data_IF_595226164657
#
_entry.id   IF_595226164657
#
_cell.length_a   1.000
_cell.length_b   1.000
_cell.length_c   1.000
_cell.angle_alpha   90.00
_cell.angle_beta   90.00
_cell.angle_gamma   90.00
#
_symmetry.space_group_name_H-M   'P 1'
#
loop_
_entity.id
_entity.type
_entity.pdbx_description
1 polymer ?
2 polymer ?
3 non-polymer ?
4 water ?
#
# COMPACT_ATOMS: atom_id res chain seq x y z
N UNK A 1 -0.70 -0.55 3.55
CA UNK A 1 0.11 -0.93 4.71
C UNK A 1 0.68 0.31 5.39
N UNK A 2 1.53 0.08 6.37
CA UNK A 2 2.16 1.16 7.13
C UNK A 2 3.09 2.03 6.26
N UNK A 3 3.55 1.50 5.12
CA UNK A 3 4.37 2.23 4.15
C UNK A 3 3.44 3.28 3.50
N UNK A 4 2.31 2.83 2.98
CA UNK A 4 1.31 3.73 2.40
C UNK A 4 0.85 4.75 3.46
N UNK A 5 0.49 4.28 4.65
CA UNK A 5 0.02 5.18 5.70
C UNK A 5 1.03 6.22 6.12
N UNK A 6 2.28 5.82 6.27
CA UNK A 6 3.34 6.76 6.65
C UNK A 6 3.55 7.81 5.55
N UNK A 7 3.49 7.36 4.30
CA UNK A 7 3.67 8.26 3.16
C UNK A 7 2.55 9.29 3.08
N UNK A 8 1.31 8.79 3.17
CA UNK A 8 0.15 9.63 3.15
C UNK A 8 0.23 10.63 4.30
N UNK A 9 0.67 10.18 5.48
CA UNK A 9 0.81 11.10 6.60
C UNK A 9 1.87 12.18 6.34
N UNK A 10 3.07 11.76 5.96
CA UNK A 10 4.15 12.71 5.67
C UNK A 10 3.72 13.68 4.57
N UNK A 11 3.02 13.19 3.56
CA UNK A 11 2.58 14.05 2.48
C UNK A 11 1.57 15.10 2.98
N UNK A 12 0.64 14.71 3.84
CA UNK A 12 -0.32 15.65 4.39
C UNK A 12 0.42 16.81 5.05
N UNK A 13 1.64 16.55 5.50
CA UNK A 13 2.42 17.57 6.12
C UNK A 13 3.55 18.08 5.24
N UNK A 14 3.46 17.80 3.94
CA UNK A 14 4.47 18.20 2.96
C UNK A 14 5.89 18.01 3.50
N UNK A 15 6.19 16.82 4.00
CA UNK A 15 7.50 16.54 4.56
C UNK A 15 7.97 15.16 4.21
N UNK A 16 9.24 14.91 4.47
CA UNK A 16 9.80 13.57 4.25
C UNK A 16 9.42 12.77 5.49
N UNK A 17 9.41 11.45 5.38
CA UNK A 17 9.10 10.62 6.54
C UNK A 17 10.03 10.97 7.71
N UNK A 18 9.54 10.77 8.92
CA UNK A 18 10.37 11.05 10.07
C UNK A 18 11.17 9.79 10.34
N UNK A 19 12.24 9.92 11.14
CA UNK A 19 13.07 8.76 11.49
C UNK A 19 12.15 7.73 12.14
N UNK A 20 11.23 8.22 12.98
CA UNK A 20 10.27 7.35 13.64
C UNK A 20 9.47 6.58 12.60
N UNK A 21 8.99 7.27 11.57
CA UNK A 21 8.22 6.61 10.55
C UNK A 21 9.06 5.60 9.82
N UNK A 22 10.32 5.97 9.59
CA UNK A 22 11.26 5.10 8.88
C UNK A 22 11.54 3.83 9.66
N UNK A 23 11.66 3.97 10.98
CA UNK A 23 11.89 2.81 11.86
C UNK A 23 10.69 1.88 11.78
N UNK A 24 9.49 2.43 11.74
CA UNK A 24 8.30 1.61 11.61
C UNK A 24 8.33 0.72 10.36
N UNK A 25 8.66 1.30 9.20
CA UNK A 25 8.75 0.55 7.95
C UNK A 25 9.82 -0.51 8.07
N UNK A 26 10.92 -0.14 8.74
CA UNK A 26 12.05 -1.03 9.01
C UNK A 26 11.58 -2.31 9.68
N UNK A 27 10.90 -2.19 10.82
CA UNK A 27 10.39 -3.38 11.54
C UNK A 27 9.45 -4.12 10.64
N UNK A 28 8.53 -3.37 10.04
CA UNK A 28 7.52 -3.92 9.16
C UNK A 28 8.11 -4.91 8.15
N UNK A 29 9.19 -4.51 7.52
CA UNK A 29 9.78 -5.37 6.52
C UNK A 29 10.53 -6.56 7.09
N UNK A 30 11.16 -6.42 8.25
CA UNK A 30 11.86 -7.57 8.79
C UNK A 30 10.89 -8.61 9.33
N UNK A 31 9.70 -8.18 9.76
CA UNK A 31 8.73 -9.15 10.24
C UNK A 31 7.90 -9.68 9.08
N UNK A 32 8.19 -9.17 7.89
CA UNK A 32 7.47 -9.60 6.73
C UNK A 32 7.42 -11.11 6.56
N UNK A 33 8.57 -11.77 6.64
CA UNK A 33 8.61 -13.22 6.45
C UNK A 33 7.76 -13.99 7.47
N UNK A 34 7.75 -13.54 8.72
CA UNK A 34 6.96 -14.20 9.77
C UNK A 34 5.49 -14.15 9.39
N UNK A 35 5.03 -12.95 9.00
CA UNK A 35 3.65 -12.73 8.63
C UNK A 35 3.29 -13.52 7.39
N UNK A 36 4.18 -13.53 6.40
CA UNK A 36 3.93 -14.31 5.19
C UNK A 36 3.79 -15.79 5.59
N UNK A 37 4.64 -16.25 6.50
CA UNK A 37 4.59 -17.63 6.93
C UNK A 37 3.20 -17.89 7.56
N UNK A 38 2.74 -17.01 8.46
CA UNK A 38 1.42 -17.15 9.09
C UNK A 38 0.31 -17.25 8.04
N UNK A 39 0.33 -16.36 7.06
CA UNK A 39 -0.65 -16.34 5.97
C UNK A 39 -0.65 -17.62 5.15
N UNK A 40 0.53 -18.16 4.93
CA UNK A 40 0.65 -19.40 4.16
C UNK A 40 0.02 -20.58 4.91
N UNK A 41 0.26 -20.64 6.21
CA UNK A 41 -0.33 -21.71 7.00
C UNK A 41 -1.85 -21.65 6.92
N UNK A 42 -2.42 -20.45 6.90
CA UNK A 42 -3.87 -20.34 6.83
C UNK A 42 -4.40 -20.63 5.47
N UNK A 43 -3.65 -20.25 4.46
CA UNK A 43 -4.08 -20.51 3.10
C UNK A 43 -4.15 -22.02 2.86
N UNK A 44 -3.09 -22.73 3.28
CA UNK A 44 -3.01 -24.17 3.09
C UNK A 44 -4.14 -24.94 3.74
N UNK A 45 -4.55 -24.49 4.91
CA UNK A 45 -5.62 -25.15 5.65
C UNK A 45 -6.98 -24.55 5.36
N UNK A 46 -7.06 -23.73 4.34
CA UNK A 46 -8.31 -23.07 3.98
C UNK A 46 -9.59 -23.92 4.07
N UNK A 47 -9.65 -25.03 3.32
CA UNK A 47 -10.82 -25.94 3.28
C UNK A 47 -11.25 -26.49 4.65
N UNK A 48 -10.27 -26.95 5.40
CA UNK A 48 -10.50 -27.51 6.72
C UNK A 48 -10.99 -26.42 7.63
N UNK A 49 -10.39 -25.23 7.54
CA UNK A 49 -10.82 -24.13 8.40
C UNK A 49 -12.29 -23.77 8.16
N UNK A 50 -12.69 -23.71 6.89
CA UNK A 50 -14.09 -23.38 6.60
C UNK A 50 -15.07 -24.49 7.00
N UNK A 51 -14.71 -25.75 6.78
CA UNK A 51 -15.60 -26.86 7.15
C UNK A 51 -15.88 -26.83 8.66
N UNK A 52 -14.83 -26.84 9.50
CA UNK A 52 -14.98 -26.84 10.96
C UNK A 52 -15.66 -25.59 11.53
N UNK A 53 -15.30 -24.41 11.02
CA UNK A 53 -15.91 -23.16 11.49
C UNK A 53 -17.38 -23.21 11.12
N UNK A 54 -17.66 -23.68 9.90
CA UNK A 54 -19.03 -23.79 9.46
C UNK A 54 -19.79 -24.71 10.41
N UNK A 55 -19.22 -25.87 10.67
CA UNK A 55 -19.85 -26.80 11.57
C UNK A 55 -20.09 -26.18 12.94
N UNK A 56 -19.07 -25.57 13.53
CA UNK A 56 -19.25 -24.92 14.83
C UNK A 56 -20.31 -23.82 14.80
N UNK A 57 -20.43 -23.12 13.68
CA UNK A 57 -21.42 -22.05 13.56
C UNK A 57 -22.83 -22.60 13.59
N UNK A 58 -23.12 -23.52 12.68
CA UNK A 58 -24.46 -24.08 12.59
C UNK A 58 -24.83 -24.77 13.91
N UNK A 59 -23.81 -25.13 14.68
CA UNK A 59 -24.06 -25.76 15.96
C UNK A 59 -24.53 -24.73 16.97
N UNK A 60 -23.94 -23.54 16.93
CA UNK A 60 -24.29 -22.47 17.85
C UNK A 60 -25.54 -21.73 17.40
N UNK A 61 -25.75 -21.68 16.09
CA UNK A 61 -26.91 -21.01 15.52
C UNK A 61 -27.58 -21.92 14.50
N UNK A 62 -28.36 -22.89 14.99
CA UNK A 62 -29.11 -23.87 14.16
C UNK A 62 -30.18 -23.15 13.31
N UNK A 63 -30.72 -22.08 13.89
CA UNK A 63 -31.74 -21.27 13.27
C UNK A 63 -31.48 -20.86 11.84
N UNK A 64 -30.26 -20.39 11.60
CA UNK A 64 -29.89 -19.94 10.26
C UNK A 64 -29.98 -21.07 9.25
N UNK A 65 -29.76 -22.30 9.71
CA UNK A 65 -29.84 -23.46 8.80
C UNK A 65 -31.19 -24.20 8.84
N UNK A 66 -32.01 -23.87 9.83
CA UNK A 66 -33.33 -24.45 9.99
C UNK A 66 -34.32 -23.78 9.02
N UNK A 67 -35.60 -24.20 9.03
CA UNK A 67 -36.57 -23.56 8.12
C UNK A 67 -36.81 -22.08 8.51
N UNK A 68 -36.90 -21.21 7.51
CA UNK A 68 -37.09 -19.79 7.75
C UNK A 68 -35.79 -19.04 8.00
N UNK A 69 -34.69 -19.77 8.13
CA UNK A 69 -33.39 -19.18 8.36
C UNK A 69 -32.78 -18.75 7.04
N UNK A 70 -31.91 -17.75 7.11
CA UNK A 70 -31.25 -17.20 5.94
C UNK A 70 -30.44 -18.20 5.13
N UNK A 71 -29.83 -19.18 5.81
CA UNK A 71 -29.02 -20.18 5.11
C UNK A 71 -29.66 -21.56 4.95
N UNK A 72 -30.98 -21.67 5.16
CA UNK A 72 -31.68 -22.96 5.03
C UNK A 72 -31.54 -23.50 3.60
N UNK A 73 -31.06 -24.74 3.47
CA UNK A 73 -30.91 -25.33 2.15
C UNK A 73 -29.48 -25.51 1.71
N UNK A 74 -29.18 -26.66 1.11
CA UNK A 74 -27.84 -26.97 0.66
C UNK A 74 -27.19 -25.76 0.00
N UNK A 75 -27.94 -25.12 -0.88
CA UNK A 75 -27.44 -23.96 -1.62
C UNK A 75 -27.20 -22.71 -0.79
N UNK A 76 -28.10 -22.38 0.13
CA UNK A 76 -27.88 -21.20 0.93
C UNK A 76 -26.79 -21.46 1.94
N UNK A 77 -26.71 -22.68 2.43
CA UNK A 77 -25.67 -23.06 3.38
C UNK A 77 -24.33 -22.95 2.65
N UNK A 78 -24.28 -23.42 1.41
CA UNK A 78 -23.07 -23.35 0.61
C UNK A 78 -22.62 -21.89 0.48
N UNK A 79 -23.55 -21.03 0.04
CA UNK A 79 -23.27 -19.59 -0.11
C UNK A 79 -22.81 -18.97 1.21
N UNK A 80 -23.37 -19.43 2.32
CA UNK A 80 -22.93 -18.94 3.62
C UNK A 80 -21.47 -19.30 3.86
N UNK A 81 -21.09 -20.54 3.52
CA UNK A 81 -19.72 -20.99 3.71
C UNK A 81 -18.81 -20.24 2.75
N UNK A 82 -19.34 -19.95 1.58
CA UNK A 82 -18.62 -19.18 0.58
C UNK A 82 -18.21 -17.79 1.20
N UNK A 83 -19.15 -17.13 1.89
CA UNK A 83 -18.86 -15.86 2.53
C UNK A 83 -17.75 -16.01 3.57
N UNK A 84 -17.77 -17.10 4.33
CA UNK A 84 -16.74 -17.33 5.34
C UNK A 84 -15.39 -17.42 4.64
N UNK A 85 -15.36 -18.11 3.51
CA UNK A 85 -14.15 -18.23 2.75
C UNK A 85 -13.64 -16.86 2.28
N UNK A 86 -14.54 -16.00 1.81
CA UNK A 86 -14.19 -14.65 1.36
C UNK A 86 -13.43 -13.94 2.49
N UNK A 87 -13.96 -13.99 3.72
CA UNK A 87 -13.32 -13.36 4.87
C UNK A 87 -11.99 -13.98 5.31
N UNK A 88 -11.85 -15.31 5.25
CA UNK A 88 -10.59 -15.93 5.62
C UNK A 88 -9.59 -15.33 4.63
N UNK A 89 -9.96 -15.33 3.35
CA UNK A 89 -9.09 -14.78 2.33
C UNK A 89 -8.67 -13.36 2.68
N UNK A 90 -9.61 -12.47 2.95
CA UNK A 90 -9.30 -11.08 3.33
C UNK A 90 -8.35 -11.03 4.52
N UNK A 91 -8.58 -11.90 5.49
CA UNK A 91 -7.71 -11.92 6.67
C UNK A 91 -6.25 -12.24 6.35
N UNK A 92 -5.98 -13.13 5.41
CA UNK A 92 -4.60 -13.45 5.06
C UNK A 92 -4.00 -12.20 4.36
N UNK A 93 -4.83 -11.46 3.61
CA UNK A 93 -4.40 -10.21 2.96
C UNK A 93 -3.99 -9.26 4.09
N UNK A 94 -4.85 -9.15 5.10
CA UNK A 94 -4.58 -8.28 6.22
C UNK A 94 -3.26 -8.59 6.88
N UNK A 95 -3.04 -9.88 7.16
CA UNK A 95 -1.82 -10.36 7.82
C UNK A 95 -0.56 -10.00 7.06
N UNK A 96 -0.53 -10.25 5.77
CA UNK A 96 0.66 -9.85 5.01
C UNK A 96 0.83 -8.32 4.97
N UNK A 97 -0.27 -7.53 4.91
CA UNK A 97 -0.18 -6.07 4.87
C UNK A 97 0.26 -5.51 6.20
N UNK A 98 0.07 -6.29 7.25
CA UNK A 98 0.45 -5.86 8.58
C UNK A 98 -0.64 -5.09 9.29
N UNK A 99 -1.77 -4.89 8.61
CA UNK A 99 -2.91 -4.19 9.21
C UNK A 99 -4.23 -4.60 8.56
N UNK A 100 -5.32 -4.04 9.10
CA UNK A 100 -6.67 -4.39 8.70
C UNK A 100 -7.28 -3.73 7.46
N UNK A 101 -6.64 -2.69 6.94
CA UNK A 101 -7.17 -1.97 5.77
C UNK A 101 -7.72 -2.83 4.64
N UNK A 102 -7.03 -3.92 4.25
CA UNK A 102 -7.57 -4.77 3.16
C UNK A 102 -8.89 -5.42 3.60
N UNK A 103 -8.99 -5.83 4.88
CA UNK A 103 -10.20 -6.45 5.40
C UNK A 103 -11.29 -5.37 5.36
N UNK A 104 -10.98 -4.21 5.92
CA UNK A 104 -11.87 -3.07 5.95
C UNK A 104 -12.38 -2.58 4.59
N UNK A 105 -11.47 -2.30 3.69
CA UNK A 105 -11.84 -1.80 2.39
C UNK A 105 -12.54 -2.74 1.46
N UNK A 106 -12.27 -4.04 1.58
CA UNK A 106 -12.94 -5.01 0.71
C UNK A 106 -14.20 -5.65 1.31
N UNK A 107 -14.21 -5.85 2.62
CA UNK A 107 -15.35 -6.49 3.25
C UNK A 107 -16.04 -5.88 4.44
N UNK A 108 -15.64 -4.70 4.88
CA UNK A 108 -16.30 -4.11 6.04
C UNK A 108 -17.18 -2.89 5.69
N UNK A 109 -16.66 -1.96 4.89
CA UNK A 109 -17.42 -0.76 4.50
C UNK A 109 -18.70 -1.22 3.80
N UNK A 110 -19.85 -0.82 4.32
CA UNK A 110 -21.11 -1.21 3.72
C UNK A 110 -21.56 -2.62 4.05
N UNK A 111 -20.85 -3.32 4.93
CA UNK A 111 -21.24 -4.69 5.24
C UNK A 111 -22.60 -4.80 5.93
N UNK A 112 -22.95 -3.84 6.78
CA UNK A 112 -24.24 -3.87 7.45
C UNK A 112 -25.38 -3.63 6.47
N UNK A 113 -25.19 -2.74 5.50
CA UNK A 113 -26.22 -2.47 4.51
C UNK A 113 -26.40 -3.63 3.58
N UNK A 114 -25.31 -4.28 3.21
CA UNK A 114 -25.40 -5.44 2.31
C UNK A 114 -26.16 -6.59 2.96
N UNK A 115 -25.76 -6.99 4.17
CA UNK A 115 -26.40 -8.11 4.83
C UNK A 115 -27.82 -7.85 5.24
N UNK A 116 -28.13 -6.62 5.63
CA UNK A 116 -29.49 -6.25 6.00
C UNK A 116 -30.42 -6.43 4.78
N UNK A 117 -29.92 -6.10 3.59
CA UNK A 117 -30.68 -6.20 2.35
C UNK A 117 -30.95 -7.67 1.95
N UNK A 118 -30.02 -8.55 2.30
CA UNK A 118 -30.12 -9.99 2.03
C UNK A 118 -30.89 -10.64 3.18
N UNK A 119 -31.03 -9.92 4.30
CA UNK A 119 -31.72 -10.47 5.45
C UNK A 119 -30.85 -11.41 6.26
N UNK A 120 -29.54 -11.33 6.05
CA UNK A 120 -28.60 -12.17 6.78
C UNK A 120 -28.35 -11.54 8.14
N UNK A 121 -28.53 -12.31 9.22
CA UNK A 121 -28.30 -11.78 10.57
C UNK A 121 -26.79 -11.57 10.71
N UNK A 122 -26.34 -10.33 10.75
CA UNK A 122 -24.92 -10.04 10.82
C UNK A 122 -24.27 -10.57 12.11
N UNK A 123 -25.06 -10.72 13.16
CA UNK A 123 -24.56 -11.26 14.42
C UNK A 123 -24.12 -12.72 14.20
N UNK A 124 -24.79 -13.43 13.28
CA UNK A 124 -24.44 -14.82 12.99
C UNK A 124 -23.18 -14.89 12.14
N UNK A 125 -22.96 -13.87 11.33
CA UNK A 125 -21.77 -13.81 10.49
C UNK A 125 -20.60 -13.67 11.45
N UNK A 126 -20.74 -12.77 12.41
CA UNK A 126 -19.69 -12.53 13.38
C UNK A 126 -19.39 -13.82 14.14
N UNK A 127 -20.41 -14.63 14.39
CA UNK A 127 -20.21 -15.87 15.11
C UNK A 127 -19.36 -16.79 14.24
N UNK A 128 -19.65 -16.77 12.95
CA UNK A 128 -18.89 -17.57 12.00
C UNK A 128 -17.43 -17.12 11.97
N UNK A 129 -17.17 -15.85 12.20
CA UNK A 129 -15.82 -15.35 12.18
C UNK A 129 -15.14 -15.80 13.47
N UNK A 130 -15.91 -15.86 14.56
CA UNK A 130 -15.40 -16.34 15.86
C UNK A 130 -14.99 -17.79 15.71
N UNK A 131 -15.82 -18.58 15.04
CA UNK A 131 -15.55 -19.98 14.79
C UNK A 131 -14.24 -20.10 14.02
N UNK A 132 -14.12 -19.39 12.88
CA UNK A 132 -12.89 -19.43 12.07
C UNK A 132 -11.68 -19.01 12.87
N UNK A 133 -11.82 -17.98 13.69
CA UNK A 133 -10.73 -17.51 14.50
C UNK A 133 -10.16 -18.67 15.32
N UNK A 134 -11.08 -19.45 15.89
CA UNK A 134 -10.78 -20.61 16.70
C UNK A 134 -10.07 -21.73 15.92
N UNK A 135 -10.63 -22.12 14.81
CA UNK A 135 -10.02 -23.16 14.00
C UNK A 135 -8.68 -22.72 13.43
N UNK A 136 -8.63 -21.48 12.95
CA UNK A 136 -7.42 -20.95 12.35
C UNK A 136 -6.26 -20.78 13.33
N UNK A 137 -6.49 -20.12 14.45
CA UNK A 137 -5.39 -19.91 15.38
C UNK A 137 -4.94 -21.20 16.03
N UNK A 138 -5.80 -22.22 16.05
CA UNK A 138 -5.42 -23.51 16.65
C UNK A 138 -4.31 -24.17 15.84
N UNK A 139 -4.16 -23.73 14.58
CA UNK A 139 -3.15 -24.24 13.65
C UNK A 139 -1.80 -23.55 13.84
N UNK A 140 -1.79 -22.49 14.63
CA UNK A 140 -0.59 -21.71 14.82
C UNK A 140 0.03 -21.85 16.20
N UNK A 141 1.25 -21.32 16.33
CA UNK A 141 2.00 -21.34 17.57
C UNK A 141 1.46 -20.26 18.49
N UNK A 142 1.78 -20.34 19.79
CA UNK A 142 1.30 -19.36 20.73
C UNK A 142 1.48 -17.95 20.27
N UNK A 143 2.68 -17.62 19.78
CA UNK A 143 3.01 -16.26 19.33
C UNK A 143 2.19 -15.78 18.12
N UNK A 144 2.18 -16.62 17.10
CA UNK A 144 1.49 -16.36 15.87
C UNK A 144 -0.01 -16.37 16.07
N UNK A 145 -0.49 -17.22 16.96
CA UNK A 145 -1.92 -17.33 17.24
C UNK A 145 -2.43 -15.97 17.73
N UNK A 146 -1.75 -15.41 18.71
CA UNK A 146 -2.13 -14.13 19.25
C UNK A 146 -2.11 -13.08 18.15
N UNK A 147 -1.07 -13.10 17.32
CA UNK A 147 -0.90 -12.13 16.24
C UNK A 147 -2.01 -12.14 15.20
N UNK A 148 -2.37 -13.34 14.74
CA UNK A 148 -3.42 -13.50 13.75
C UNK A 148 -4.79 -13.29 14.38
N UNK A 149 -4.90 -13.59 15.67
CA UNK A 149 -6.15 -13.42 16.38
C UNK A 149 -6.64 -11.99 16.32
N UNK A 150 -5.72 -11.05 16.44
CA UNK A 150 -6.06 -9.65 16.37
C UNK A 150 -6.78 -9.22 15.10
N UNK A 151 -6.51 -9.89 14.00
CA UNK A 151 -7.19 -9.55 12.76
C UNK A 151 -8.63 -10.02 12.84
N UNK A 152 -8.85 -11.19 13.45
CA UNK A 152 -10.20 -11.75 13.60
C UNK A 152 -11.03 -10.86 14.50
N UNK A 153 -10.44 -10.42 15.60
CA UNK A 153 -11.10 -9.54 16.54
C UNK A 153 -11.54 -8.24 15.91
N UNK A 154 -10.67 -7.64 15.09
CA UNK A 154 -11.01 -6.42 14.38
C UNK A 154 -12.32 -6.67 13.63
N UNK A 155 -12.32 -7.71 12.78
CA UNK A 155 -13.50 -8.07 11.98
C UNK A 155 -14.73 -8.33 12.83
N UNK A 156 -14.57 -9.11 13.90
CA UNK A 156 -15.69 -9.40 14.80
C UNK A 156 -16.26 -8.07 15.37
N UNK A 157 -15.37 -7.19 15.83
CA UNK A 157 -15.85 -5.91 16.36
C UNK A 157 -16.56 -5.04 15.34
N UNK A 158 -16.17 -5.16 14.07
CA UNK A 158 -16.76 -4.37 12.99
C UNK A 158 -18.12 -4.88 12.50
N UNK A 159 -18.51 -6.06 12.96
CA UNK A 159 -19.79 -6.66 12.59
C UNK A 159 -20.75 -6.63 13.75
N UNK A 160 -20.22 -6.46 14.94
CA UNK A 160 -21.04 -6.40 16.11
C UNK A 160 -21.62 -4.98 16.18
N UNK B 1 -3.29 5.69 -3.35
CA UNK B 1 -2.03 5.08 -3.90
C UNK B 1 -1.91 3.63 -3.45
N UNK B 2 -1.12 2.85 -4.17
CA UNK B 2 -0.86 1.46 -3.81
C UNK B 2 0.63 1.36 -3.56
N UNK B 3 1.04 0.48 -2.66
CA UNK B 3 2.46 0.26 -2.48
C UNK B 3 2.71 -1.14 -3.06
N UNK B 4 3.94 -1.64 -3.03
CA UNK B 4 4.23 -2.95 -3.59
C UNK B 4 3.44 -4.10 -2.91
N UNK B 5 3.08 -3.93 -1.63
CA UNK B 5 2.32 -4.97 -0.90
C UNK B 5 0.84 -4.96 -1.34
N UNK B 6 0.18 -3.82 -1.14
CA UNK B 6 -1.24 -3.67 -1.49
C UNK B 6 -1.47 -3.86 -2.99
N UNK B 7 -0.45 -3.62 -3.79
CA UNK B 7 -0.53 -3.82 -5.24
C UNK B 7 -0.77 -5.31 -5.53
N UNK B 8 -0.05 -6.16 -4.83
CA UNK B 8 -0.18 -7.60 -4.99
C UNK B 8 -1.51 -8.05 -4.37
N UNK B 9 -1.91 -7.44 -3.26
CA UNK B 9 -3.17 -7.85 -2.67
C UNK B 9 -4.35 -7.55 -3.61
N UNK B 10 -4.35 -6.37 -4.23
CA UNK B 10 -5.44 -6.01 -5.13
C UNK B 10 -5.58 -6.90 -6.36
N UNK B 11 -4.48 -7.28 -6.98
CA UNK B 11 -4.59 -8.13 -8.15
C UNK B 11 -5.07 -9.53 -7.78
N UNK B 12 -4.79 -9.94 -6.55
CA UNK B 12 -5.24 -11.25 -6.10
C UNK B 12 -6.71 -11.14 -5.86
N UNK B 13 -7.10 -10.07 -5.18
CA UNK B 13 -8.48 -9.85 -4.88
C UNK B 13 -9.36 -9.76 -6.12
N UNK B 14 -8.90 -9.09 -7.17
CA UNK B 14 -9.77 -9.02 -8.35
C UNK B 14 -9.99 -10.37 -8.95
N UNK B 15 -9.17 -11.33 -8.61
CA UNK B 15 -9.34 -12.64 -9.16
C UNK B 15 -10.00 -13.53 -8.16
N UNK B 16 -10.17 -12.99 -6.96
CA UNK B 16 -10.79 -13.76 -5.89
C UNK B 16 -9.92 -14.90 -5.41
N UNK B 17 -8.61 -14.73 -5.52
CA UNK B 17 -7.67 -15.77 -5.14
C UNK B 17 -6.84 -15.50 -3.89
N UNK B 18 -6.55 -16.57 -3.15
CA UNK B 18 -5.69 -16.45 -1.98
C UNK B 18 -4.30 -16.19 -2.55
N UNK B 19 -3.39 -15.71 -1.73
CA UNK B 19 -2.06 -15.42 -2.20
C UNK B 19 -1.40 -16.67 -2.80
N UNK B 20 -0.93 -16.52 -4.03
CA UNK B 20 -0.22 -17.54 -4.83
C UNK B 20 1.24 -17.63 -4.42
N UNK B 21 1.95 -18.59 -4.99
CA UNK B 21 3.37 -18.75 -4.72
C UNK B 21 4.06 -17.58 -5.44
N UNK B 22 3.56 -17.27 -6.63
CA UNK B 22 4.06 -16.18 -7.44
C UNK B 22 3.83 -14.83 -6.74
N UNK B 23 2.65 -14.68 -6.15
CA UNK B 23 2.31 -13.46 -5.44
C UNK B 23 3.25 -13.37 -4.25
N UNK B 24 3.46 -14.49 -3.57
CA UNK B 24 4.34 -14.51 -2.40
C UNK B 24 5.81 -14.19 -2.73
N UNK B 25 6.25 -14.55 -3.93
CA UNK B 25 7.61 -14.24 -4.33
C UNK B 25 7.73 -12.72 -4.42
N UNK B 26 6.72 -12.07 -5.01
CA UNK B 26 6.75 -10.61 -5.11
C UNK B 26 6.78 -9.92 -3.76
N UNK B 27 6.05 -10.47 -2.78
CA UNK B 27 6.03 -9.89 -1.45
C UNK B 27 7.38 -10.00 -0.82
N UNK B 28 7.95 -11.20 -0.91
CA UNK B 28 9.26 -11.44 -0.33
C UNK B 28 10.36 -10.58 -0.97
N UNK B 29 10.26 -10.37 -2.28
CA UNK B 29 11.23 -9.55 -2.99
C UNK B 29 11.23 -8.10 -2.47
N UNK B 30 10.05 -7.57 -2.14
CA UNK B 30 9.96 -6.21 -1.64
C UNK B 30 10.54 -6.16 -0.23
N UNK B 31 10.17 -7.12 0.62
CA UNK B 31 10.67 -7.19 2.00
C UNK B 31 12.20 -7.24 2.04
N UNK B 32 12.81 -8.06 1.18
CA UNK B 32 14.28 -8.17 1.11
C UNK B 32 14.96 -6.81 0.86
N UNK B 33 14.39 -5.97 -0.01
CA UNK B 33 14.95 -4.65 -0.29
C UNK B 33 14.47 -3.53 0.63
N UNK B 34 13.61 -3.86 1.59
CA UNK B 34 13.09 -2.82 2.46
C UNK B 34 14.12 -1.95 3.14
N UNK B 35 15.18 -2.55 3.66
CA UNK B 35 16.20 -1.77 4.38
C UNK B 35 16.92 -0.84 3.43
N UNK B 36 17.22 -1.35 2.24
CA UNK B 36 17.90 -0.56 1.22
C UNK B 36 17.09 0.73 0.96
N UNK B 37 15.79 0.57 0.72
CA UNK B 37 14.88 1.68 0.48
C UNK B 37 14.90 2.67 1.64
N UNK B 38 14.85 2.18 2.88
CA UNK B 38 14.87 3.10 4.02
C UNK B 38 16.18 3.90 4.16
N UNK B 39 17.32 3.26 3.89
CA UNK B 39 18.62 3.92 3.96
C UNK B 39 18.77 5.02 2.90
N UNK B 40 18.25 4.77 1.70
CA UNK B 40 18.30 5.73 0.61
C UNK B 40 17.40 6.91 0.96
N UNK B 41 16.20 6.61 1.44
CA UNK B 41 15.25 7.64 1.82
C UNK B 41 15.84 8.54 2.88
N UNK B 42 16.62 7.93 3.77
CA UNK B 42 17.26 8.68 4.83
C UNK B 42 18.30 9.68 4.31
N UNK B 43 19.16 9.24 3.41
CA UNK B 43 20.19 10.11 2.83
C UNK B 43 19.55 11.25 2.05
N UNK B 44 18.70 10.89 1.10
CA UNK B 44 18.01 11.86 0.26
C UNK B 44 17.36 12.92 1.12
N UNK B 45 16.68 12.47 2.16
CA UNK B 45 16.02 13.39 3.06
C UNK B 45 16.99 14.40 3.64
N UNK B 46 18.17 13.92 4.05
CA UNK B 46 19.21 14.76 4.66
C UNK B 46 19.93 15.68 3.68
N UNK B 47 19.88 15.34 2.38
CA UNK B 47 20.53 16.13 1.36
C UNK B 47 19.58 16.78 0.35
N UNK B 48 18.28 16.75 0.65
CA UNK B 48 17.24 17.26 -0.25
C UNK B 48 17.56 18.64 -0.83
N UNK B 49 17.89 19.57 0.04
CA UNK B 49 18.21 20.92 -0.42
C UNK B 49 19.42 21.00 -1.37
N UNK B 50 20.52 20.38 -0.97
CA UNK B 50 21.74 20.34 -1.79
C UNK B 50 21.51 19.60 -3.09
N UNK B 51 20.68 18.58 -3.08
CA UNK B 51 20.40 17.86 -4.32
C UNK B 51 19.74 18.83 -5.34
N UNK B 52 18.71 19.56 -4.88
CA UNK B 52 17.99 20.50 -5.73
C UNK B 52 18.94 21.61 -6.23
N UNK B 53 19.66 22.22 -5.29
CA UNK B 53 20.62 23.28 -5.61
C UNK B 53 21.61 22.90 -6.71
N UNK B 54 22.20 21.70 -6.60
CA UNK B 54 23.16 21.25 -7.60
C UNK B 54 22.53 20.98 -8.93
N UNK B 55 21.34 20.40 -8.91
CA UNK B 55 20.65 20.11 -10.16
C UNK B 55 20.35 21.41 -10.93
N UNK B 56 19.93 22.43 -10.20
CA UNK B 56 19.60 23.70 -10.80
C UNK B 56 20.87 24.33 -11.34
N UNK B 57 21.92 24.31 -10.54
CA UNK B 57 23.20 24.88 -10.94
C UNK B 57 23.65 24.30 -12.25
N UNK B 58 23.51 22.98 -12.35
CA UNK B 58 23.91 22.22 -13.52
C UNK B 58 22.99 22.33 -14.73
N UNK B 59 21.71 22.66 -14.51
CA UNK B 59 20.81 22.70 -15.67
C UNK B 59 20.05 23.96 -16.03
N UNK B 60 19.84 24.86 -15.07
CA UNK B 60 19.03 26.05 -15.33
C UNK B 60 19.73 27.38 -15.17
N UNK B 61 20.66 27.46 -14.22
CA UNK B 61 21.35 28.70 -13.96
C UNK B 61 22.13 29.25 -15.14
N UNK B 62 22.12 30.58 -15.24
CA UNK B 62 22.84 31.36 -16.26
C UNK B 62 22.44 31.06 -17.69
N UNK B 63 21.14 31.03 -17.93
CA UNK B 63 20.64 30.77 -19.27
C UNK B 63 19.52 31.76 -19.49
N UNK B 64 18.89 31.69 -20.65
CA UNK B 64 17.80 32.59 -20.94
C UNK B 64 16.60 32.36 -19.97
N UNK B 65 16.51 31.18 -19.37
CA UNK B 65 15.41 30.85 -18.48
C UNK B 65 15.36 31.76 -17.24
N UNK B 66 16.53 32.14 -16.74
CA UNK B 66 16.59 32.98 -15.55
C UNK B 66 16.68 34.51 -15.81
N UNK B 67 16.93 34.88 -17.06
CA UNK B 67 17.06 36.29 -17.44
C UNK B 67 15.68 36.88 -17.67
N UNK B 68 15.57 38.23 -17.69
CA UNK B 68 14.27 38.85 -17.93
C UNK B 68 13.58 38.20 -19.14
N UNK B 69 12.32 37.85 -18.98
CA UNK B 69 11.62 37.21 -20.08
C UNK B 69 11.59 35.70 -19.92
N UNK B 70 12.52 35.15 -19.13
CA UNK B 70 12.55 33.71 -18.92
C UNK B 70 11.52 33.30 -17.88
N UNK B 71 11.08 32.05 -17.94
CA UNK B 71 10.08 31.57 -16.98
C UNK B 71 10.60 31.50 -15.56
N UNK B 72 11.92 31.47 -15.37
CA UNK B 72 12.47 31.44 -14.01
C UNK B 72 12.84 32.84 -13.52
N UNK B 73 12.49 33.88 -14.28
CA UNK B 73 12.81 35.24 -13.88
C UNK B 73 11.74 35.78 -12.91
N UNK B 74 12.20 36.56 -11.93
CA UNK B 74 11.47 37.18 -10.81
C UNK B 74 11.67 36.20 -9.65
N UNK B 75 11.88 36.72 -8.45
CA UNK B 75 12.09 35.85 -7.34
C UNK B 75 10.89 34.88 -7.09
N UNK B 76 9.70 35.30 -7.46
CA UNK B 76 8.53 34.46 -7.27
C UNK B 76 8.60 33.23 -8.14
N UNK B 77 9.04 33.41 -9.38
CA UNK B 77 9.11 32.30 -10.29
C UNK B 77 10.32 31.42 -10.04
N UNK B 78 11.42 32.00 -9.63
CA UNK B 78 12.59 31.21 -9.31
C UNK B 78 12.19 30.22 -8.19
N UNK B 79 11.58 30.77 -7.14
CA UNK B 79 11.14 30.00 -5.98
C UNK B 79 10.08 28.94 -6.33
N UNK B 80 9.16 29.29 -7.22
CA UNK B 80 8.11 28.38 -7.64
C UNK B 80 8.77 27.18 -8.30
N UNK B 81 9.78 27.46 -9.10
CA UNK B 81 10.56 26.44 -9.79
C UNK B 81 11.36 25.56 -8.82
N UNK B 82 12.08 26.16 -7.87
CA UNK B 82 12.82 25.28 -7.00
C UNK B 82 11.82 24.55 -6.13
N UNK B 83 10.66 25.14 -5.90
CA UNK B 83 9.60 24.46 -5.14
C UNK B 83 9.15 23.19 -5.87
N UNK B 84 8.95 23.27 -7.19
CA UNK B 84 8.56 22.10 -7.97
C UNK B 84 9.61 21.00 -7.91
N UNK B 85 10.88 21.38 -7.99
CA UNK B 85 11.95 20.40 -7.93
C UNK B 85 11.94 19.70 -6.57
N UNK B 86 11.69 20.45 -5.51
CA UNK B 86 11.63 19.88 -4.17
C UNK B 86 10.50 18.85 -4.15
N UNK B 87 9.41 19.16 -4.85
CA UNK B 87 8.27 18.26 -4.96
C UNK B 87 8.65 16.95 -5.66
N UNK B 88 9.20 17.05 -6.86
CA UNK B 88 9.58 15.87 -7.62
C UNK B 88 10.51 14.97 -6.84
N UNK B 89 11.44 15.56 -6.10
CA UNK B 89 12.36 14.78 -5.31
C UNK B 89 11.61 14.10 -4.15
N UNK B 90 10.79 14.85 -3.41
CA UNK B 90 10.05 14.23 -2.31
C UNK B 90 9.11 13.13 -2.77
N UNK B 91 8.35 13.35 -3.85
CA UNK B 91 7.46 12.32 -4.35
C UNK B 91 8.19 11.12 -4.98
N UNK B 92 9.33 11.35 -5.63
CA UNK B 92 10.07 10.23 -6.20
C UNK B 92 10.56 9.32 -5.07
N UNK B 93 10.95 9.91 -3.93
CA UNK B 93 11.40 9.18 -2.76
C UNK B 93 10.25 8.32 -2.18
N UNK B 94 9.05 8.89 -2.10
CA UNK B 94 7.86 8.18 -1.63
C UNK B 94 7.65 6.95 -2.50
N UNK B 95 7.56 7.14 -3.81
CA UNK B 95 7.36 6.06 -4.78
C UNK B 95 8.42 4.98 -4.68
N UNK B 96 9.67 5.38 -4.42
CA UNK B 96 10.79 4.43 -4.28
C UNK B 96 10.60 3.65 -2.99
N UNK B 97 10.16 4.33 -1.94
CA UNK B 97 9.93 3.68 -0.66
C UNK B 97 8.81 2.66 -0.81
N UNK B 98 7.73 3.02 -1.50
CA UNK B 98 6.58 2.15 -1.71
C UNK B 98 6.80 1.10 -2.78
N UNK B 99 7.84 1.26 -3.58
CA UNK B 99 8.11 0.32 -4.65
C UNK B 99 7.01 0.31 -5.68
N UNK B 100 6.31 1.44 -5.83
CA UNK B 100 5.22 1.53 -6.78
C UNK B 100 5.07 2.99 -7.22
N UNK B 101 4.83 3.24 -8.52
CA UNK B 101 4.68 4.60 -9.06
C UNK B 101 3.30 5.24 -9.04
N UNK B 102 2.32 4.56 -8.42
CA UNK B 102 0.96 5.07 -8.38
C UNK B 102 0.83 6.43 -7.68
N UNK B 103 1.51 6.65 -6.57
CA UNK B 103 1.41 7.95 -5.93
C UNK B 103 1.78 9.06 -6.95
N UNK B 104 2.65 8.73 -7.91
CA UNK B 104 3.07 9.68 -8.92
C UNK B 104 1.91 10.00 -9.85
N UNK B 105 1.24 8.99 -10.35
CA UNK B 105 0.11 9.21 -11.24
C UNK B 105 -1.00 9.99 -10.55
N UNK B 106 -1.28 9.62 -9.31
CA UNK B 106 -2.38 10.24 -8.57
C UNK B 106 -2.17 11.62 -7.99
N UNK B 107 -1.02 11.81 -7.36
CA UNK B 107 -0.75 13.07 -6.72
C UNK B 107 0.15 14.02 -7.46
N UNK B 108 0.84 13.56 -8.49
CA UNK B 108 1.80 14.43 -9.17
C UNK B 108 1.47 14.74 -10.61
N UNK B 109 1.34 13.71 -11.38
CA UNK B 109 1.14 13.83 -12.79
C UNK B 109 -0.23 14.18 -13.28
N UNK B 110 -1.22 14.01 -12.44
CA UNK B 110 -2.59 14.31 -12.85
C UNK B 110 -2.81 15.79 -13.19
N UNK B 111 -2.90 16.08 -14.49
CA UNK B 111 -3.11 17.45 -14.95
C UNK B 111 -1.88 18.34 -14.99
N UNK B 112 -0.70 17.80 -14.70
CA UNK B 112 0.53 18.57 -14.64
C UNK B 112 0.96 19.19 -15.97
N UNK B 113 0.98 18.38 -17.01
CA UNK B 113 1.38 18.83 -18.35
C UNK B 113 0.47 19.95 -18.82
N UNK B 114 -0.83 19.78 -18.63
CA UNK B 114 -1.80 20.77 -19.03
C UNK B 114 -1.55 22.08 -18.26
N UNK B 115 -1.27 21.99 -16.96
CA UNK B 115 -1.00 23.15 -16.11
C UNK B 115 0.25 23.86 -16.60
N UNK B 116 1.30 23.09 -16.84
CA UNK B 116 2.53 23.68 -17.32
C UNK B 116 2.31 24.39 -18.64
N UNK B 117 1.62 23.74 -19.56
CA UNK B 117 1.35 24.29 -20.87
C UNK B 117 0.55 25.57 -20.75
N UNK B 118 -0.40 25.54 -19.82
CA UNK B 118 -1.27 26.66 -19.54
C UNK B 118 -0.49 27.89 -19.05
N UNK B 119 0.44 27.66 -18.13
CA UNK B 119 1.28 28.74 -17.58
C UNK B 119 2.48 29.10 -18.43
N UNK B 120 2.84 28.23 -19.36
CA UNK B 120 4.02 28.50 -20.16
C UNK B 120 5.30 28.00 -19.48
N UNK B 121 5.17 27.06 -18.54
CA UNK B 121 6.34 26.50 -17.88
C UNK B 121 6.99 25.55 -18.88
N UNK B 122 8.27 25.77 -19.21
CA UNK B 122 8.92 24.89 -20.16
C UNK B 122 9.13 23.49 -19.62
N UNK B 123 8.57 22.51 -20.31
CA UNK B 123 8.65 21.12 -19.91
C UNK B 123 10.03 20.53 -20.21
N UNK B 124 10.62 20.90 -21.33
CA UNK B 124 11.95 20.39 -21.64
C UNK B 124 13.01 20.75 -20.63
N UNK B 125 12.96 21.98 -20.13
CA UNK B 125 13.91 22.47 -19.13
C UNK B 125 13.65 21.81 -17.77
N UNK B 126 12.37 21.65 -17.46
CA UNK B 126 11.94 21.00 -16.23
C UNK B 126 12.44 19.54 -16.27
N UNK B 127 12.27 18.87 -17.39
CA UNK B 127 12.71 17.49 -17.55
C UNK B 127 14.23 17.39 -17.38
N UNK B 128 14.96 18.37 -17.93
CA UNK B 128 16.42 18.40 -17.83
C UNK B 128 16.85 18.57 -16.36
N UNK B 129 16.16 19.42 -15.62
CA UNK B 129 16.48 19.63 -14.22
C UNK B 129 16.22 18.34 -13.40
N UNK B 130 15.15 17.61 -13.69
CA UNK B 130 14.83 16.37 -12.99
C UNK B 130 15.91 15.33 -13.27
N UNK B 131 16.35 15.23 -14.54
CA UNK B 131 17.40 14.29 -14.96
C UNK B 131 18.72 14.62 -14.28
N UNK B 132 18.93 15.90 -14.02
CA UNK B 132 20.12 16.35 -13.32
C UNK B 132 20.02 15.90 -11.86
N UNK B 133 18.82 15.97 -11.26
CA UNK B 133 18.62 15.53 -9.89
C UNK B 133 18.82 14.02 -9.84
N UNK B 134 18.42 13.35 -10.91
CA UNK B 134 18.58 11.92 -11.01
C UNK B 134 20.07 11.62 -10.79
N UNK B 135 20.93 12.23 -11.60
CA UNK B 135 22.38 12.03 -11.49
C UNK B 135 22.97 12.43 -10.12
N UNK B 136 22.63 13.61 -9.61
CA UNK B 136 23.12 14.04 -8.32
C UNK B 136 22.74 13.07 -7.21
N UNK B 137 21.54 12.52 -7.31
CA UNK B 137 21.02 11.57 -6.32
C UNK B 137 21.74 10.23 -6.36
N UNK B 138 21.95 9.69 -7.54
CA UNK B 138 22.62 8.41 -7.65
C UNK B 138 23.92 8.49 -6.91
N UNK B 139 24.62 9.61 -7.11
CA UNK B 139 25.89 9.82 -6.48
C UNK B 139 25.87 9.95 -4.97
N UNK B 140 24.69 9.97 -4.37
CA UNK B 140 24.63 10.07 -2.92
C UNK B 140 24.13 8.77 -2.35
N UNK B 141 23.19 8.15 -3.03
CA UNK B 141 22.60 6.92 -2.54
C UNK B 141 23.29 5.68 -3.04
N UNK B 142 24.19 5.87 -3.99
CA UNK B 142 24.91 4.75 -4.55
C UNK B 142 24.21 4.18 -5.76
N UNK B 143 24.95 3.39 -6.52
CA UNK B 143 24.42 2.78 -7.74
C UNK B 143 23.14 2.01 -7.54
N UNK B 144 23.10 1.15 -6.52
CA UNK B 144 21.92 0.37 -6.27
C UNK B 144 20.65 1.20 -6.14
N UNK B 145 20.58 2.00 -5.09
CA UNK B 145 19.41 2.84 -4.83
C UNK B 145 19.24 3.84 -5.96
N UNK B 146 20.38 4.28 -6.49
CA UNK B 146 20.41 5.23 -7.58
C UNK B 146 19.60 4.80 -8.78
N UNK B 147 19.68 3.52 -9.17
CA UNK B 147 18.90 3.04 -10.33
C UNK B 147 17.43 2.92 -10.01
N UNK B 148 17.11 2.59 -8.77
CA UNK B 148 15.73 2.47 -8.34
C UNK B 148 15.10 3.86 -8.39
N UNK B 149 15.77 4.83 -7.76
CA UNK B 149 15.31 6.21 -7.76
C UNK B 149 15.13 6.70 -9.20
N UNK B 150 16.04 6.28 -10.08
CA UNK B 150 16.02 6.68 -11.47
C UNK B 150 14.79 6.22 -12.21
N UNK B 151 14.24 5.09 -11.79
CA UNK B 151 13.03 4.57 -12.41
C UNK B 151 11.88 5.59 -12.24
N UNK B 152 11.77 6.09 -11.02
CA UNK B 152 10.73 7.04 -10.63
C UNK B 152 11.00 8.46 -11.13
N UNK B 153 12.28 8.83 -11.24
CA UNK B 153 12.64 10.12 -11.80
C UNK B 153 12.21 10.09 -13.27
N UNK B 154 12.41 8.96 -13.94
CA UNK B 154 12.06 8.84 -15.35
C UNK B 154 10.58 8.75 -15.56
N UNK B 155 9.90 8.12 -14.63
CA UNK B 155 8.47 7.97 -14.69
C UNK B 155 7.81 9.35 -14.80
N UNK B 156 8.24 10.27 -13.93
CA UNK B 156 7.75 11.66 -13.91
C UNK B 156 8.06 12.35 -15.25
N UNK B 157 9.31 12.25 -15.69
CA UNK B 157 9.70 12.83 -16.96
C UNK B 157 8.84 12.29 -18.10
N UNK B 158 8.54 10.99 -18.07
CA UNK B 158 7.70 10.42 -19.12
C UNK B 158 6.30 10.97 -19.09
N UNK B 159 5.78 11.22 -17.89
CA UNK B 159 4.44 11.76 -17.75
C UNK B 159 4.31 13.21 -18.16
N UNK B 160 5.43 13.88 -18.38
CA UNK B 160 5.40 15.27 -18.80
C UNK B 160 5.53 15.38 -20.31
N UNK B 161 5.78 14.25 -20.96
CA UNK B 161 5.93 14.23 -22.41
C UNK B 161 4.64 13.96 -23.16
X LIG C 1 -25.36 -13.96 0.00
X LIG C 1 -23.20 -12.79 0.41
X LIG C 1 -24.30 -13.07 -0.35
X LIG C 1 -24.28 -12.35 -1.56
X LIG C 1 -23.08 -11.61 -1.55
X LIG C 1 -22.44 -11.90 -0.32
X LIG C 1 -22.56 -10.69 -2.68
X LIG C 1 -25.35 -12.35 -2.64
X LIG C 1 -25.28 -13.57 -3.52
X LIG C 1 -24.13 -13.50 -4.50
X LIG C 1 -24.33 -13.03 -5.64
X LIG C 1 -23.02 -13.91 -4.12
X LIG C 1 -21.23 -11.57 0.36
X LIG C 1 -19.89 -10.09 -1.02
X LIG C 1 -20.11 -10.79 0.10
X LIG C 1 -19.02 -10.60 0.97
X LIG C 1 -18.14 -9.73 0.32
X LIG C 1 -18.72 -9.43 -0.93
X LIG C 1 -18.76 -11.20 2.28
X LIG C 1 -16.82 -9.22 0.85
X LIG C 1 -15.61 -9.84 0.17
X LIG C 1 -18.30 -8.71 -1.84
X LIG C 1 -26.26 -16.54 5.82
X LIG C 1 -26.38 -16.91 7.09
X LIG C 1 -25.07 -17.03 7.85
X LIG C 1 -24.08 -16.46 6.88
X LIG C 1 -24.94 -16.39 5.60
X LIG C 1 -25.13 -16.25 9.17
X LIG C 1 -22.82 -17.37 6.63
X LIG C 1 -21.96 -17.33 7.88
X LIG C 1 -27.46 -17.10 7.64
X LIG C 1 -24.49 -15.94 4.31
X LIG C 1 -24.75 -14.81 2.21
X LIG C 1 -25.17 -15.75 3.06
X LIG C 1 -26.30 -16.39 2.48
X LIG C 1 -26.50 -15.75 1.24
X LIG C 1 -25.50 -14.79 1.10
X LIG C 1 -27.11 -17.56 2.94
X LIG C 1 -27.65 -16.00 0.29
X LIG C 1 -28.89 -15.27 0.73
X LIG C 1 -29.98 -15.16 -0.35
X LIG C 1 -31.06 -14.63 -0.03
X LIG C 1 -29.75 -15.57 -1.53
X LIG D 1 4.02 26.75 -11.15
X LIG D 1 4.01 24.40 -10.57
X LIG D 1 3.34 25.57 -10.76
X LIG D 1 1.98 25.41 -10.49
X LIG D 1 1.81 24.07 -10.13
X LIG D 1 3.07 23.47 -10.18
X LIG D 1 0.43 23.50 -9.80
X LIG D 1 0.92 26.45 -10.53
X LIG D 1 0.39 26.81 -9.13
X LIG D 1 1.46 27.39 -8.19
X LIG D 1 1.59 26.88 -7.07
X LIG D 1 2.15 28.38 -8.56
X LIG D 1 3.55 22.11 -9.91
X LIG D 1 2.34 21.84 -7.87
X LIG D 1 3.15 21.32 -8.79
X LIG D 1 3.47 20.00 -8.40
X LIG D 1 2.80 19.78 -7.18
X LIG D 1 2.08 20.97 -6.90
X LIG D 1 4.42 19.06 -9.15
X LIG D 1 2.93 18.57 -6.26
X LIG D 1 2.27 17.39 -6.90
X LIG D 1 1.35 21.21 -5.94
X LIG D 1 9.74 27.16 -14.31
X LIG D 1 10.85 27.03 -15.05
X LIG D 1 11.64 25.75 -14.81
X LIG D 1 10.77 25.04 -13.82
X LIG D 1 9.67 26.06 -13.55
X LIG D 1 11.77 24.97 -16.12
X LIG D 1 11.50 24.60 -12.49
X LIG D 1 12.30 23.38 -12.79
X LIG D 1 11.22 27.87 -15.89
X LIG D 1 8.52 25.90 -12.67
X LIG D 1 6.31 26.16 -11.91
X LIG D 1 7.44 26.74 -12.31
X LIG D 1 7.22 28.14 -12.30
X LIG D 1 5.91 28.33 -11.84
X LIG D 1 5.37 27.04 -11.61
X LIG D 1 8.10 29.28 -12.77
X LIG D 1 5.20 29.64 -11.67
X LIG D 1 4.30 29.92 -12.85
X LIG D 1 3.85 31.37 -12.88
X LIG D 1 3.81 31.96 -13.98
X LIG D 1 3.52 31.91 -11.81
#
# INVERSE_FOLDING_TARGET
>A
SIVTKSIVNADAEARYLSPGELDRIKSFVTSGERRVRIAETMTGARERIIKQAGDQLFGKRPDVVSPGGNAYGADMTATCLRDLDYYLRLITYGIVAGDVTPIEEIGVVGVREMYKSLGTPIEAIAEGVRAMKSVATSLLSGADAAEAGSYFDYLIGAMS
>B
MQDAITSVINSSDVQGKYLDASAIQKLKAYFATGELRVRAATTISANAANIVKEAVAKSLLYSDVTRPGGNMYTTRRYAACIRDLDYYLRYATYAMLAGDPSILDERVLNGLKETYNSLGVPIGATVQAIQAMKEVTAGLVGGGAGKEMGIYFDYICSGLS
>C hetero
1 CYC CHA NA C1A C2A C3A C4A CMA CAA CBA CGA O1A O2A CHB NB C1B C2B C3B C4B CMB CAB CBB OB NC C1C C2C C3C C4C CMC CAC CBC OC CHD ND C1D C2D C3D C4D CMD CAD CBD CGD O1D O2D
>D hetero
1 CYC CHA NA C1A C2A C3A C4A CMA CAA CBA CGA O1A O2A CHB NB C1B C2B C3B C4B CMB CAB CBB OB NC C1C C2C C3C C4C CMC CAC CBC OC CHD ND C1D C2D C3D C4D CMD CAD CBD CGD O1D O2D
#
